data_IF_155399752782
#
_entry.id   IF_155399752782
#
_cell.length_a   1.000
_cell.length_b   1.000
_cell.length_c   1.000
_cell.angle_alpha   90.00
_cell.angle_beta   90.00
_cell.angle_gamma   90.00
#
_symmetry.space_group_name_H-M   'P 1'
#
loop_
_entity.id
_entity.type
_entity.pdbx_description
1 polymer ?
#
# COMPACT_ATOMS: atom_id res chain seq x y z
N UNK A 1 6.01 20.46 -73.70
CA UNK A 1 7.32 21.33 -73.44
C UNK A 1 7.54 21.96 -72.12
N UNK A 2 7.78 21.84 -70.82
CA UNK A 2 9.19 22.40 -70.54
C UNK A 2 8.79 21.93 -68.45
N UNK A 3 10.40 21.44 -68.18
CA UNK A 3 10.58 21.05 -66.96
C UNK A 3 10.99 22.07 -66.39
N UNK A 4 11.75 21.75 -65.04
CA UNK A 4 11.85 22.90 -63.95
C UNK A 4 10.81 22.81 -62.68
N UNK A 5 11.22 22.48 -61.45
CA UNK A 5 12.31 22.38 -61.04
C UNK A 5 12.17 21.70 -59.60
N UNK A 6 13.00 21.07 -59.15
CA UNK A 6 12.91 20.28 -57.80
C UNK A 6 13.34 21.09 -56.52
N UNK A 7 12.12 20.96 -55.78
CA UNK A 7 12.07 21.83 -54.24
C UNK A 7 12.17 20.71 -53.13
N UNK A 8 13.40 20.14 -52.96
CA UNK A 8 13.30 19.56 -51.61
C UNK A 8 13.36 20.53 -50.76
N UNK A 9 12.10 20.66 -49.56
CA UNK A 9 12.16 20.95 -48.30
C UNK A 9 12.31 20.12 -47.47
N UNK A 10 13.39 19.67 -46.83
CA UNK A 10 13.28 19.24 -45.43
C UNK A 10 12.20 19.37 -44.61
N UNK A 11 11.47 18.76 -44.42
CA UNK A 11 10.22 18.79 -42.96
C UNK A 11 10.82 18.21 -41.34
N UNK A 12 12.02 18.99 -40.94
CA UNK A 12 12.39 18.72 -40.24
C UNK A 12 11.83 18.20 -38.48
N UNK A 13 12.51 16.93 -38.36
CA UNK A 13 12.59 16.61 -36.75
C UNK A 13 11.99 17.47 -35.97
N UNK A 14 10.43 18.28 -35.80
CA UNK A 14 10.02 18.43 -34.80
C UNK A 14 9.35 17.02 -33.76
N UNK A 15 10.36 16.34 -33.56
CA UNK A 15 10.16 15.24 -32.57
C UNK A 15 10.56 15.97 -31.24
N UNK A 16 10.63 15.60 -29.86
CA UNK A 16 11.13 15.85 -28.66
C UNK A 16 11.77 16.99 -28.25
N UNK A 17 10.54 17.81 -27.99
CA UNK A 17 10.32 19.23 -27.18
C UNK A 17 9.24 19.40 -25.93
N UNK A 18 8.55 18.26 -25.90
CA UNK A 18 7.80 18.07 -24.77
C UNK A 18 8.81 17.33 -23.63
N UNK A 19 9.74 17.08 -23.13
CA UNK A 19 10.02 17.03 -21.64
C UNK A 19 8.77 16.80 -21.00
N UNK A 20 8.21 15.77 -20.83
CA UNK A 20 6.99 15.73 -19.58
C UNK A 20 7.66 15.97 -18.18
N UNK A 21 7.62 17.41 -17.53
CA UNK A 21 7.72 17.77 -16.07
C UNK A 21 7.01 17.05 -15.57
N UNK A 22 8.17 15.72 -15.07
CA UNK A 22 7.77 15.13 -13.92
C UNK A 22 7.97 15.50 -12.72
N UNK A 23 6.76 16.01 -12.53
CA UNK A 23 7.15 16.79 -10.52
C UNK A 23 6.99 15.76 -9.71
N UNK A 24 8.23 15.12 -9.59
CA UNK A 24 8.65 13.96 -8.67
C UNK A 24 7.73 15.21 -7.20
N UNK A 25 7.10 14.66 -6.80
CA UNK A 25 6.23 15.10 -5.13
C UNK A 25 7.53 14.50 -4.58
N UNK A 26 8.67 15.09 -4.45
CA UNK A 26 9.65 14.69 -2.61
C UNK A 26 8.82 15.13 -1.78
N UNK A 27 7.91 14.20 -1.46
CA UNK A 27 7.67 13.81 0.04
C UNK A 27 7.06 14.89 0.87
N UNK A 28 5.55 15.56 0.76
CA UNK A 28 5.24 16.06 1.80
C UNK A 28 5.21 14.80 2.98
N UNK A 29 4.63 15.58 4.22
CA UNK A 29 4.67 14.71 5.49
C UNK A 29 3.86 13.12 5.10
N UNK A 30 4.53 11.89 5.44
CA UNK A 30 3.85 10.39 5.32
C UNK A 30 3.34 10.52 6.09
N UNK A 31 1.66 10.69 6.20
CA UNK A 31 0.44 10.45 7.21
C UNK A 31 -0.02 9.00 7.35
N UNK A 32 -0.56 8.71 8.45
CA UNK A 32 -0.94 7.00 8.57
C UNK A 32 -2.06 7.68 6.94
N UNK A 33 -2.47 6.54 6.74
CA UNK A 33 -3.49 6.22 5.64
C UNK A 33 -4.54 5.32 6.23
N UNK A 34 -5.44 6.07 6.47
CA UNK A 34 -6.83 5.81 7.62
C UNK A 34 -7.98 4.98 6.37
N UNK A 35 -7.59 4.84 5.39
CA UNK A 35 -8.38 4.30 4.62
C UNK A 35 -8.57 2.48 4.46
N UNK A 36 -10.17 2.30 5.07
CA UNK A 36 -10.36 1.03 5.19
C UNK A 36 -9.83 -0.37 3.76
N UNK A 37 -9.73 -1.02 4.17
CA UNK A 37 -8.98 -2.01 2.80
C UNK A 37 -9.82 -3.21 3.26
N UNK A 38 -9.11 -4.48 1.91
CA UNK A 38 -9.44 -5.89 1.83
C UNK A 38 -8.17 -6.10 0.98
N UNK A 39 -7.30 -6.50 1.56
CA UNK A 39 -5.90 -6.80 0.92
C UNK A 39 -5.59 -8.87 0.89
N UNK A 40 -5.48 -9.72 -0.27
CA UNK A 40 -5.00 -10.58 0.05
C UNK A 40 -3.77 -10.51 0.51
N UNK A 41 -2.77 -11.15 1.64
CA UNK A 41 -1.23 -10.84 2.27
C UNK A 41 -0.59 -12.74 2.02
N UNK A 42 -0.18 -12.55 0.89
CA UNK A 42 1.06 -13.45 1.19
C UNK A 42 1.98 -14.00 2.10
N UNK A 43 1.96 -15.09 2.94
CA UNK A 43 2.89 -15.36 3.98
C UNK A 43 3.23 -16.87 4.16
N UNK A 44 4.12 -16.79 4.56
CA UNK A 44 4.89 -18.21 4.34
C UNK A 44 3.96 -19.29 3.77
N UNK A 45 4.16 -19.02 2.03
CA UNK A 45 3.73 -20.25 1.55
C UNK A 45 2.39 -19.80 0.65
N UNK A 46 1.76 -19.93 1.86
CA UNK A 46 -0.14 -19.22 1.20
C UNK A 46 -0.24 -17.93 1.34
N UNK A 47 -1.66 -17.70 1.02
CA UNK A 47 -2.23 -16.45 0.87
C UNK A 47 -3.45 -16.29 1.98
N UNK A 48 -3.33 -15.35 2.80
CA UNK A 48 -4.04 -15.02 3.48
C UNK A 48 -5.20 -13.65 3.17
N UNK A 49 -6.68 -13.74 3.90
CA UNK A 49 -6.82 -12.04 3.98
C UNK A 49 -7.05 -11.14 5.31
N UNK A 50 -6.51 -10.18 4.74
CA UNK A 50 -6.31 -9.31 5.82
C UNK A 50 -7.78 -8.16 5.75
N UNK A 51 -8.81 -8.38 6.28
CA UNK A 51 -9.10 -6.65 6.36
C UNK A 51 -9.31 -5.54 7.80
N UNK A 52 -8.86 -4.36 7.29
CA UNK A 52 -8.80 -3.43 8.16
C UNK A 52 -9.33 -1.74 7.97
N UNK A 53 -9.51 -1.60 9.17
CA UNK A 53 -10.50 -0.38 9.27
C UNK A 53 -9.96 0.61 10.19
N UNK A 54 -10.25 2.02 10.04
CA UNK A 54 -9.12 2.97 11.16
C UNK A 54 -10.29 3.42 11.71
N UNK A 55 -10.52 3.31 13.25
CA UNK A 55 -11.25 3.87 14.12
C UNK A 55 -10.65 5.01 14.51
N UNK A 56 -11.34 5.88 14.22
CA UNK A 56 -10.86 7.68 14.25
C UNK A 56 -10.87 7.83 15.68
N UNK A 57 -12.24 7.23 16.53
CA UNK A 57 -12.03 7.59 17.79
C UNK A 57 -11.33 7.05 18.83
N UNK A 58 -10.02 5.93 18.51
CA UNK A 58 -9.30 5.74 19.25
C UNK A 58 -7.94 5.61 18.58
N UNK A 59 -7.85 6.22 17.56
CA UNK A 59 -6.62 6.08 16.66
C UNK A 59 -5.90 4.95 16.34
N UNK A 60 -6.90 3.64 16.44
CA UNK A 60 -6.37 2.62 16.00
C UNK A 60 -6.95 1.95 14.49
N UNK A 61 -6.03 0.94 14.20
CA UNK A 61 -6.88 -0.26 13.06
C UNK A 61 -7.59 -1.13 13.84
N UNK A 62 -8.93 -1.10 13.55
CA UNK A 62 -9.56 -2.78 14.06
C UNK A 62 -8.90 -3.74 12.40
N UNK A 63 -8.25 -4.82 12.79
CA UNK A 63 -8.27 -5.57 12.11
C UNK A 63 -8.84 -6.77 12.01
N UNK A 64 -8.75 -7.62 10.97
CA UNK A 64 -9.39 -8.95 10.94
C UNK A 64 -8.84 -10.00 9.84
N UNK A 65 -7.72 -10.79 10.13
CA UNK A 65 -6.89 -11.94 9.35
C UNK A 65 -7.44 -13.43 9.31
N UNK A 66 -8.48 -13.60 8.26
CA UNK A 66 -9.07 -14.91 7.68
C UNK A 66 -8.22 -16.24 6.95
N UNK A 67 -8.00 -17.30 7.14
CA UNK A 67 -7.38 -17.91 6.84
C UNK A 67 -6.51 -19.10 7.38
N UNK A 68 -6.12 -18.56 8.44
CA UNK A 68 -5.16 -18.70 9.98
C UNK A 68 -5.95 -19.82 10.83
N UNK A 69 -5.50 -20.57 11.17
CA UNK A 69 -6.06 -21.15 12.44
C UNK A 69 -5.96 -20.95 13.76
N UNK A 70 -6.34 -20.91 15.16
CA UNK A 70 -6.41 -20.67 16.17
C UNK A 70 -4.94 -21.24 17.01
N UNK A 71 -3.90 -21.90 16.33
CA UNK A 71 -2.58 -22.03 16.48
C UNK A 71 -1.62 -21.47 15.74
N UNK A 72 -2.27 -20.53 15.23
CA UNK A 72 -1.28 -19.27 14.24
C UNK A 72 -1.37 -18.17 14.61
N UNK A 73 -1.32 -17.82 15.93
CA UNK A 73 -1.56 -16.59 16.23
C UNK A 73 0.06 -15.48 16.16
N UNK A 74 1.14 -16.17 16.62
CA UNK A 74 1.82 -15.47 16.42
C UNK A 74 2.17 -14.89 14.25
N UNK A 75 1.66 -15.41 13.83
CA UNK A 75 1.97 -15.50 12.12
C UNK A 75 0.87 -14.32 12.04
N UNK A 76 0.01 -14.75 12.42
CA UNK A 76 -1.13 -13.34 12.25
C UNK A 76 -1.25 -12.10 12.77
N UNK A 77 -0.26 -12.02 13.82
CA UNK A 77 -0.03 -10.95 14.57
C UNK A 77 1.31 -10.59 13.26
N UNK A 78 2.22 -11.20 12.75
CA UNK A 78 2.99 -10.84 11.43
C UNK A 78 2.20 -10.06 10.35
N UNK A 79 0.98 -10.66 10.50
CA UNK A 79 0.59 -10.56 8.94
C UNK A 79 0.10 -9.45 9.44
N UNK A 80 -0.60 -9.25 10.19
CA UNK A 80 -1.21 -7.92 10.62
C UNK A 80 -0.54 -6.35 10.42
N UNK A 81 0.33 -6.78 11.48
CA UNK A 81 1.43 -5.35 11.80
C UNK A 81 2.63 -5.26 10.55
N UNK A 82 2.86 -6.30 10.16
CA UNK A 82 3.65 -5.81 8.90
C UNK A 82 2.95 -5.32 7.49
N UNK A 83 1.43 -5.71 7.43
CA UNK A 83 0.94 -4.76 6.45
C UNK A 83 0.27 -3.79 6.78
N UNK A 84 0.45 -2.99 7.48
CA UNK A 84 0.15 -1.80 8.11
C UNK A 84 1.55 -0.73 7.47
N UNK A 85 2.60 -1.29 8.20
CA UNK A 85 3.76 -1.00 7.82
C UNK A 85 3.68 -0.59 6.26
N UNK A 86 3.06 -1.36 5.33
CA UNK A 86 3.27 -1.01 4.05
C UNK A 86 1.92 -0.22 3.50
N UNK A 87 0.88 -0.64 4.11
CA UNK A 87 -0.30 0.33 3.20
C UNK A 87 -0.60 1.20 4.14
N UNK A 88 -0.47 1.53 5.49
CA UNK A 88 -1.01 2.34 6.37
C UNK A 88 -0.07 3.53 6.81
N UNK A 89 0.73 2.80 7.36
CA UNK A 89 2.15 3.56 8.43
C UNK A 89 3.19 4.38 7.35
N UNK A 90 3.51 5.63 8.09
CA UNK A 90 5.15 6.15 7.48
C UNK A 90 5.47 5.15 7.77
N UNK A 91 6.75 5.92 6.92
CA UNK A 91 7.99 5.74 6.80
C UNK A 91 8.97 5.29 8.14
N UNK A 92 9.32 4.29 8.33
CA UNK A 92 10.03 4.15 9.32
C UNK A 92 8.85 3.43 10.44
N UNK A 93 7.75 3.28 10.67
CA UNK A 93 6.58 2.66 11.32
C UNK A 93 5.92 1.49 11.06
N UNK A 94 5.54 0.85 11.99
CA UNK A 94 5.09 -0.54 12.01
C UNK A 94 3.86 -0.36 12.33
N UNK A 95 2.77 -1.47 12.68
CA UNK A 95 2.17 -1.63 13.10
C UNK A 95 2.52 -2.67 14.19
N UNK A 96 1.79 -1.97 15.57
CA UNK A 96 2.01 -2.23 17.12
C UNK A 96 0.74 -2.40 17.56
N UNK A 97 0.90 -3.59 18.63
CA UNK A 97 -0.84 -3.98 18.73
C UNK A 97 -1.07 -3.03 19.96
N UNK A 98 -2.53 -3.25 20.13
CA UNK A 98 -3.28 -2.86 21.26
C UNK A 98 -4.21 -3.58 21.93
N UNK A 99 -3.63 -4.21 22.72
CA UNK A 99 -4.16 -5.08 23.61
C UNK A 99 -4.15 -6.80 23.03
N UNK A 100 -4.58 -7.50 23.18
CA UNK A 100 -4.40 -9.20 22.89
C UNK A 100 -5.17 -9.59 21.63
N UNK A 101 -4.77 -10.12 20.72
CA UNK A 101 -5.47 -10.66 19.74
C UNK A 101 -6.10 -11.53 20.22
N UNK A 102 -7.81 -11.55 19.53
CA UNK A 102 -8.77 -12.88 19.79
C UNK A 102 -8.90 -13.61 18.38
N UNK A 103 -9.19 -15.01 18.77
CA UNK A 103 -9.56 -15.87 17.40
C UNK A 103 -11.13 -16.06 17.58
N UNK A 104 -11.74 -15.46 16.52
CA UNK A 104 -13.20 -15.31 16.85
C UNK A 104 -13.58 -15.65 15.56
N UNK A 105 -15.03 -16.77 15.51
CA UNK A 105 -15.31 -16.82 14.02
C UNK A 105 -14.43 -16.90 12.44
N UNK A 106 -13.42 -17.91 13.14
CA UNK A 106 -13.13 -18.48 12.56
C UNK A 106 -11.66 -16.87 11.68
N UNK A 107 -11.90 -16.83 12.27
CA UNK A 107 -10.65 -15.23 12.22
C UNK A 107 -10.02 -14.72 13.49
N UNK A 108 -8.58 -14.16 13.19
CA UNK A 108 -7.69 -13.28 14.07
C UNK A 108 -8.50 -12.11 13.89
N UNK A 109 -8.44 -11.23 15.18
CA UNK A 109 -9.28 -9.99 15.29
C UNK A 109 -8.26 -9.18 16.53
N UNK A 110 -7.78 -8.54 15.80
CA UNK A 110 -6.51 -7.84 16.57
C UNK A 110 -6.72 -5.89 16.43
N UNK A 111 -6.37 -4.91 17.09
CA UNK A 111 -5.93 -3.82 17.09
C UNK A 111 -4.45 -3.32 16.94
N UNK A 112 -4.17 -2.04 16.09
CA UNK A 112 -2.81 -2.02 15.99
C UNK A 112 -3.28 -0.24 15.72
N UNK A 113 -1.77 0.28 15.90
CA UNK A 113 -1.57 1.44 15.76
C UNK A 113 0.05 1.97 14.80
N UNK A 114 0.01 2.64 14.45
CA UNK A 114 1.20 3.23 13.77
C UNK A 114 2.33 3.29 14.63
N UNK A 115 3.13 2.89 15.00
CA UNK A 115 4.14 3.76 16.23
C UNK A 115 5.65 3.26 15.33
N UNK A 116 6.59 3.89 15.88
CA UNK A 116 8.32 3.12 15.67
C UNK A 116 8.36 2.01 16.26
N UNK A 117 9.25 0.85 15.16
CA UNK A 117 9.70 0.05 15.73
C UNK A 117 10.73 -0.04 16.37
#
# INVERSE_FOLDING_TARGET
>A
MKKYLLMALALGLAACANKPEVKVNKGGPQVVQTKSRSEPIFYNGKTYQLDYSYLESQGVFDMRVSGMGPKQQKDAVAVATSSLRYFACPDGQTGRLQGSPAYEGSRWKMQARCARS
#
